data_IF_479772715882
#
_entry.id   IF_479772715882
#
_cell.length_a   1.000
_cell.length_b   1.000
_cell.length_c   1.000
_cell.angle_alpha   90.00
_cell.angle_beta   90.00
_cell.angle_gamma   90.00
#
_symmetry.space_group_name_H-M   'P 1'
#
loop_
_entity.id
_entity.type
_entity.pdbx_description
1 polymer ?
#
# COMPACT_ATOMS: atom_id res chain seq x y z
N UNK A 1 -15.26 -22.90 -14.31
CA UNK A 1 -14.52 -21.68 -13.94
C UNK A 1 -12.58 -22.22 -14.48
N UNK A 2 -12.39 -21.46 -15.74
CA UNK A 2 -11.11 -21.81 -16.51
C UNK A 2 -10.15 -21.68 -15.31
N UNK A 3 -8.83 -22.18 -15.80
CA UNK A 3 -7.76 -22.41 -14.86
C UNK A 3 -6.62 -20.91 -14.78
N UNK A 4 -7.18 -19.84 -15.88
CA UNK A 4 -6.63 -18.72 -16.17
C UNK A 4 -6.95 -18.22 -15.08
N UNK A 5 -8.86 -18.15 -14.98
CA UNK A 5 -8.97 -17.51 -13.73
C UNK A 5 -9.14 -17.36 -12.65
N UNK A 6 -8.91 -18.58 -12.19
CA UNK A 6 -8.06 -19.41 -11.20
C UNK A 6 -6.95 -18.40 -10.46
N UNK A 7 -6.10 -18.92 -11.85
CA UNK A 7 -4.65 -18.56 -11.39
C UNK A 7 -5.04 -16.59 -11.12
N UNK A 8 -5.78 -15.91 -11.99
CA UNK A 8 -5.44 -14.40 -11.43
C UNK A 8 -6.31 -14.25 -10.20
N UNK A 9 -7.14 -14.87 -10.09
CA UNK A 9 -7.82 -14.11 -8.67
C UNK A 9 -6.81 -14.65 -7.73
N UNK A 10 -6.37 -16.24 -7.74
CA UNK A 10 -4.70 -16.04 -5.97
C UNK A 10 -3.83 -15.73 -6.42
N UNK A 11 -3.69 -15.02 -7.83
CA UNK A 11 -2.61 -13.93 -7.53
C UNK A 11 -2.79 -12.47 -6.83
N UNK A 12 -4.02 -12.24 -7.49
CA UNK A 12 -4.49 -10.91 -6.53
C UNK A 12 -4.28 -11.29 -5.52
N UNK A 13 -4.85 -12.29 -4.66
CA UNK A 13 -5.04 -12.38 -3.04
C UNK A 13 -3.57 -12.05 -2.83
N UNK A 14 -2.56 -12.96 -3.53
CA UNK A 14 -0.99 -12.57 -3.20
C UNK A 14 -0.46 -11.23 -3.06
N UNK A 15 -1.21 -10.55 -3.77
CA UNK A 15 -1.02 -8.92 -4.44
C UNK A 15 -1.40 -7.93 -3.00
N UNK A 16 -2.33 -8.73 -2.23
CA UNK A 16 -3.35 -7.49 -1.92
C UNK A 16 -2.60 -7.10 -0.12
N UNK A 17 -1.76 -8.67 0.40
CA UNK A 17 -1.13 -7.72 1.66
C UNK A 17 -0.03 -7.05 1.36
N UNK A 18 0.86 -6.69 0.49
CA UNK A 18 2.32 -6.43 -0.26
C UNK A 18 1.69 -4.79 -1.17
N UNK A 19 0.60 -4.67 -1.02
CA UNK A 19 0.35 -3.37 -2.10
C UNK A 19 0.18 -2.96 -0.56
N UNK A 20 -0.41 -2.95 0.56
CA UNK A 20 -0.16 -2.01 1.38
C UNK A 20 0.75 -1.18 1.99
N UNK A 21 1.87 -2.37 1.90
CA UNK A 21 3.39 -2.04 2.34
C UNK A 21 3.88 -0.83 1.14
N UNK A 22 3.85 -1.26 -0.45
CA UNK A 22 4.28 -0.36 -0.95
C UNK A 22 2.88 0.68 -1.12
N UNK A 23 2.16 1.13 -0.79
CA UNK A 23 1.35 2.23 -0.24
C UNK A 23 2.05 3.12 1.10
N UNK A 24 2.28 2.61 2.22
CA UNK A 24 3.00 2.84 2.86
C UNK A 24 4.33 3.56 2.50
N UNK A 25 5.29 2.54 1.66
CA UNK A 25 6.98 3.32 1.18
C UNK A 25 6.53 4.64 0.48
N UNK A 26 5.43 4.55 -0.56
CA UNK A 26 4.85 5.66 -1.45
C UNK A 26 4.60 6.88 -0.55
N UNK A 27 4.28 6.80 0.93
CA UNK A 27 3.51 7.86 1.88
C UNK A 27 5.07 8.16 2.84
N UNK A 28 6.03 7.83 2.09
CA UNK A 28 6.86 8.47 2.82
C UNK A 28 7.24 9.62 1.89
N UNK A 29 6.69 10.28 1.50
CA UNK A 29 6.97 11.22 0.79
C UNK A 29 5.02 11.93 1.15
N UNK A 30 5.04 13.22 1.21
CA UNK A 30 4.17 13.44 0.43
C UNK A 30 2.74 13.22 0.16
N UNK A 31 1.85 12.84 0.09
CA UNK A 31 1.09 12.93 -0.99
C UNK A 31 -0.50 12.91 -1.17
N UNK A 32 -0.98 13.31 -1.68
CA UNK A 32 -2.65 13.08 -1.90
C UNK A 32 -3.16 12.27 -2.91
N UNK A 33 -4.67 12.43 -2.63
CA UNK A 33 -5.16 10.55 -3.44
C UNK A 33 -4.48 10.63 -4.90
N UNK A 34 -4.98 11.39 -5.42
CA UNK A 34 -4.64 11.48 -6.95
C UNK A 34 -2.91 11.20 -7.10
N UNK A 35 -2.26 12.21 -6.56
CA UNK A 35 -0.91 11.77 -6.51
C UNK A 35 -0.43 10.44 -6.04
N UNK A 36 -0.56 9.97 -5.44
CA UNK A 36 -0.36 8.55 -5.15
C UNK A 36 -0.91 7.67 -5.88
N UNK A 37 -1.99 7.77 -6.51
CA UNK A 37 -2.42 6.83 -7.85
C UNK A 37 -1.55 6.66 -8.90
N UNK A 38 -0.95 8.11 -8.82
CA UNK A 38 0.31 7.61 -10.03
C UNK A 38 1.74 7.67 -9.82
N UNK A 39 1.80 7.79 -8.64
CA UNK A 39 3.13 6.94 -7.95
C UNK A 39 2.80 5.64 -7.95
N UNK A 40 2.19 5.08 -7.34
CA UNK A 40 1.83 4.02 -7.44
C UNK A 40 1.27 3.14 -8.99
N UNK A 41 1.00 3.74 -9.51
CA UNK A 41 1.25 3.27 -10.87
C UNK A 41 2.36 3.28 -11.82
N UNK A 42 3.42 4.55 -11.73
CA UNK A 42 4.56 4.39 -11.66
C UNK A 42 5.44 3.10 -11.56
N UNK A 43 5.08 2.49 -10.44
CA UNK A 43 5.85 1.95 -10.04
C UNK A 43 5.26 0.17 -10.09
N UNK A 44 4.48 0.17 -11.70
CA UNK A 44 3.52 -1.07 -11.79
C UNK A 44 2.23 -1.49 -10.73
N UNK A 45 2.06 -0.62 -9.36
CA UNK A 45 0.87 -1.11 -8.74
C UNK A 45 -0.47 -0.47 -9.00
N UNK A 46 -1.20 -1.00 -9.92
CA UNK A 46 -2.67 -0.84 -10.07
C UNK A 46 -3.76 -0.87 -8.84
N UNK A 47 -3.31 0.19 -8.36
CA UNK A 47 -4.92 0.05 -7.45
C UNK A 47 -6.27 0.85 -7.59
N UNK A 48 -7.02 0.94 -7.77
CA UNK A 48 -8.42 1.82 -7.67
C UNK A 48 -8.80 2.94 -6.85
N UNK A 49 -9.09 3.85 -6.88
CA UNK A 49 -9.28 4.59 -6.14
C UNK A 49 -10.32 4.36 -5.48
N UNK A 50 -11.36 3.89 -5.58
CA UNK A 50 -12.56 2.77 -5.08
C UNK A 50 -11.67 1.78 -3.84
N UNK A 51 -10.59 1.44 -4.08
CA UNK A 51 -9.58 1.01 -3.21
C UNK A 51 -9.13 1.52 -1.74
N UNK A 52 -8.24 2.57 -2.64
CA UNK A 52 -7.18 3.31 -2.34
C UNK A 52 -7.65 4.24 -1.16
N UNK A 53 -8.76 4.96 -1.33
CA UNK A 53 -9.26 5.93 -0.90
C UNK A 53 -9.50 5.00 0.92
N UNK A 54 -10.39 4.16 0.90
CA UNK A 54 -10.95 4.13 2.47
C UNK A 54 -9.72 2.97 2.91
N UNK A 55 -8.41 2.83 2.29
CA UNK A 55 -7.47 2.49 2.53
C UNK A 55 -6.73 3.41 3.56
N UNK A 56 -6.70 4.81 2.91
CA UNK A 56 -6.21 5.39 2.90
C UNK A 56 -6.48 6.22 4.44
N UNK A 57 -7.96 6.13 4.88
CA UNK A 57 -9.29 6.87 6.02
C UNK A 57 -8.88 5.99 7.04
N UNK A 58 -8.11 4.70 6.82
CA UNK A 58 -8.26 3.14 7.57
C UNK A 58 -6.66 2.93 8.64
N UNK A 59 -6.03 3.67 7.33
CA UNK A 59 -4.60 4.04 7.31
C UNK A 59 -4.35 4.77 9.00
N UNK A 60 -4.46 6.40 8.29
CA UNK A 60 -5.19 7.86 9.39
C UNK A 60 -5.72 7.38 10.30
N UNK A 61 -7.12 6.69 10.19
CA UNK A 61 -7.64 6.08 11.80
C UNK A 61 -6.71 5.23 12.73
N UNK A 62 -5.97 4.45 12.19
CA UNK A 62 -4.92 4.12 12.68
C UNK A 62 -3.68 4.34 13.53
N UNK A 63 -3.52 6.00 13.33
CA UNK A 63 -2.23 6.78 13.80
C UNK A 63 -1.71 6.76 13.09
N UNK A 64 -1.03 6.52 12.31
CA UNK A 64 0.25 6.18 11.03
C UNK A 64 0.40 7.16 10.35
N UNK A 65 -0.04 7.83 10.01
CA UNK A 65 0.09 9.18 9.02
C UNK A 65 -0.31 10.52 9.70
N UNK A 66 -0.06 11.33 9.04
CA UNK A 66 -0.16 12.81 9.27
C UNK A 66 -1.19 13.26 8.06
N UNK A 67 -1.69 13.95 8.35
CA UNK A 67 -2.86 14.36 7.64
C UNK A 67 -3.19 16.47 7.76
N UNK A 68 -2.95 17.14 6.39
CA UNK A 68 -3.16 18.38 6.14
C UNK A 68 -4.00 18.30 5.12
N UNK A 69 -4.97 19.42 5.45
CA UNK A 69 -5.50 20.35 4.30
C UNK A 69 -4.76 21.52 3.50
N UNK A 70 -4.80 21.53 2.72
CA UNK A 70 -4.23 21.96 1.30
C UNK A 70 -5.70 23.34 0.71
N UNK A 71 -5.92 24.04 1.54
CA UNK A 71 -6.97 24.82 1.38
C UNK A 71 -6.74 26.38 0.43
N UNK A 72 -5.41 26.52 -0.21
CA UNK A 72 -5.12 27.47 -1.48
C UNK A 72 -5.82 27.54 -2.77
N UNK A 73 -6.39 26.81 -3.18
CA UNK A 73 -7.30 26.32 -4.30
C UNK A 73 -9.09 26.53 -3.99
N UNK A 74 -9.38 26.46 -5.00
CA UNK A 74 -10.92 26.67 -4.78
C UNK A 74 -11.34 24.92 -4.54
N UNK A 75 -11.12 24.00 -4.74
CA UNK A 75 -11.05 22.85 -4.10
C UNK A 75 -9.99 22.26 -3.32
N UNK A 76 -10.17 21.92 -1.69
CA UNK A 76 -9.55 21.99 -1.08
C UNK A 76 -8.66 19.98 -1.51
N UNK A 77 -7.43 20.34 -0.51
CA UNK A 77 -6.53 18.57 -0.73
C UNK A 77 -6.25 18.05 0.29
N UNK A 78 -6.50 16.94 0.52
CA UNK A 78 -6.05 15.82 1.64
C UNK A 78 -4.92 15.52 1.36
N UNK A 79 -3.63 15.76 1.94
CA UNK A 79 -2.35 15.29 2.35
C UNK A 79 -2.24 14.29 3.51
N UNK A 80 -1.18 13.59 2.78
CA UNK A 80 -1.09 12.48 3.35
C UNK A 80 0.45 12.28 3.80
N UNK A 81 1.27 12.10 4.63
CA UNK A 81 2.16 11.45 4.92
C UNK A 81 2.75 10.30 6.20
N UNK A 82 3.79 9.22 6.12
CA UNK A 82 3.26 8.65 7.19
C UNK A 82 4.30 9.64 8.14
N UNK A 83 3.62 9.70 9.64
CA UNK A 83 4.09 10.02 10.55
C UNK A 83 5.89 8.80 11.27
N UNK A 84 5.78 9.46 12.74
CA UNK A 84 6.94 8.32 13.24
C UNK A 84 6.45 7.19 13.73
N UNK A 85 5.55 6.97 13.95
CA UNK A 85 5.03 5.71 14.18
C UNK A 85 4.63 4.88 12.69
N UNK A 86 4.35 5.47 11.75
CA UNK A 86 3.93 4.91 10.31
C UNK A 86 5.64 4.81 9.69
N UNK A 87 6.16 5.26 9.82
CA UNK A 87 7.79 5.08 9.73
C UNK A 87 8.32 3.45 10.49
N UNK A 88 7.74 3.58 11.61
CA UNK A 88 8.44 2.59 12.50
C UNK A 88 7.68 1.34 12.06
N UNK A 89 6.06 1.43 11.53
CA UNK A 89 5.45 -0.35 11.20
C UNK A 89 5.90 -0.31 10.21
N UNK A 90 6.37 0.58 8.79
CA UNK A 90 6.49 0.02 7.60
C UNK A 90 8.22 -0.62 7.78
N UNK A 91 9.04 -0.06 8.54
CA UNK A 91 10.61 -0.52 8.70
C UNK A 91 10.02 -1.88 9.28
N UNK A 92 9.12 -2.50 10.44
CA UNK A 92 9.01 -3.86 10.94
C UNK A 92 8.21 -4.76 9.78
N UNK A 93 7.38 -3.93 8.86
CA UNK A 93 6.61 -4.61 7.63
C UNK A 93 7.77 -5.60 7.12
N UNK A 94 8.39 -4.32 6.29
CA UNK A 94 9.87 -4.85 5.33
C UNK A 94 10.15 -5.80 6.00
N UNK A 95 10.80 -6.09 7.46
CA UNK A 95 11.19 -7.18 7.71
C UNK A 95 10.07 -8.48 7.96
N UNK A 96 9.25 -8.37 8.35
CA UNK A 96 7.98 -9.42 8.05
C UNK A 96 8.11 -10.04 6.69
N UNK A 97 8.38 -9.02 5.36
CA UNK A 97 8.15 -9.58 4.49
C UNK A 97 9.08 -10.27 3.99
N UNK A 98 10.91 -10.17 4.34
CA UNK A 98 11.88 -10.79 4.16
C UNK A 98 12.02 -12.14 5.04
N UNK A 99 11.06 -12.34 6.30
CA UNK A 99 11.01 -13.33 6.42
C UNK A 99 9.57 -14.39 6.25
N UNK A 100 8.83 -13.88 5.81
CA UNK A 100 7.63 -14.42 5.12
C UNK A 100 8.25 -15.05 3.86
N UNK A 101 8.89 -14.39 2.93
CA UNK A 101 9.17 -15.12 1.59
C UNK A 101 10.13 -16.23 1.80
N UNK A 102 11.30 -16.13 2.91
CA UNK A 102 11.97 -17.06 3.48
C UNK A 102 11.02 -18.29 3.44
N UNK A 103 10.04 -17.93 4.32
CA UNK A 103 9.23 -18.92 5.10
C UNK A 103 8.74 -19.67 3.78
N UNK A 104 8.27 -19.03 2.59
CA UNK A 104 7.87 -19.61 1.87
C UNK A 104 8.53 -20.39 0.80
N UNK A 105 9.67 -19.59 0.75
CA UNK A 105 10.57 -20.49 -0.22
C UNK A 105 11.31 -21.85 0.27
N UNK A 106 11.29 -21.76 1.74
CA UNK A 106 11.88 -23.17 2.33
C UNK A 106 10.88 -24.67 2.65
N UNK A 107 9.25 -23.15 2.25
CA UNK A 107 8.06 -25.02 2.64
C UNK A 107 8.18 -25.01 1.38
N UNK A 108 7.98 -24.38 -0.35
CA UNK A 108 7.27 -24.61 -1.38
C UNK A 108 7.99 -25.08 -2.67
N UNK A 109 9.68 -24.53 -2.28
CA UNK A 109 10.39 -24.35 -3.53
C UNK A 109 11.49 -25.18 -3.37
N UNK A 110 11.52 -25.98 -2.36
CA UNK A 110 13.03 -27.25 -1.91
C UNK A 110 12.06 -27.74 -2.63
N UNK A 111 13.09 -28.99 -3.28
CA UNK A 111 12.97 -30.00 -3.60
C UNK A 111 12.87 -31.43 -3.30
#
# INVERSE_FOLDING_TARGET
MDNQTVLDNMVNELKRGTQIMIVLDALKNMQYGYSLLQVLNDRNVNIEAGTLYPLLRRLDKQGILESTWDTTESRPRKYYQLNEQGHDILKSLKQAWLELINDVNTSIMED
#
